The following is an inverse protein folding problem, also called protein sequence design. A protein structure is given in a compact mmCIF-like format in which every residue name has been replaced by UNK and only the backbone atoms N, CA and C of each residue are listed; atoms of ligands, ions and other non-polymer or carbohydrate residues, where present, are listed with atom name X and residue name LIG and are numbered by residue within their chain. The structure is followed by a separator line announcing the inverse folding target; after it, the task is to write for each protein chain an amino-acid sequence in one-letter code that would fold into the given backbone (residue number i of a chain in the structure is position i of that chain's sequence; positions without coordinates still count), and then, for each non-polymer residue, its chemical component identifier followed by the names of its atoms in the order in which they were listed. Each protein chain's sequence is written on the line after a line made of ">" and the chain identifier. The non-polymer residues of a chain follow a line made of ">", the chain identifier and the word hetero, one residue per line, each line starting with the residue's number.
data_IF_793224523972
#
_entry.id   IF_793224523972
#
_cell.length_a   1.000
_cell.length_b   1.000
_cell.length_c   1.000
_cell.angle_alpha   90.00
_cell.angle_beta   90.00
_cell.angle_gamma   90.00
#
_symmetry.space_group_name_H-M   'P 1'
#
loop_
_entity.id
_entity.type
_entity.pdbx_description
1 polymer ?
#
# COMPACT_ATOMS: atom_id res chain seq x y z
N UNK A 1 18.78 -5.87 3.50
CA UNK A 1 17.87 -5.28 2.54
C UNK A 1 18.93 -6.02 1.28
N UNK A 2 18.32 -6.79 0.32
CA UNK A 2 19.37 -6.82 -0.57
C UNK A 2 18.91 -5.44 -2.06
N UNK A 3 20.22 -5.57 -2.84
CA UNK A 3 20.22 -4.19 -4.30
C UNK A 3 19.19 -4.93 -4.71
N UNK A 4 18.80 -5.48 -5.43
CA UNK A 4 17.56 -5.73 -6.05
C UNK A 4 16.12 -5.37 -5.14
N UNK A 5 15.68 -5.72 -3.97
CA UNK A 5 14.69 -5.31 -3.51
C UNK A 5 14.35 -3.95 -3.62
N UNK A 6 15.60 -3.12 -3.17
CA UNK A 6 15.49 -1.59 -3.74
C UNK A 6 15.36 -1.58 -4.80
N UNK A 7 15.95 -2.25 -5.82
CA UNK A 7 15.37 -1.65 -7.33
C UNK A 7 14.13 -2.39 -7.51
N UNK A 8 13.04 -3.31 -6.98
CA UNK A 8 12.01 -3.00 -7.33
C UNK A 8 11.24 -2.28 -6.48
N UNK A 9 11.28 -1.56 -4.95
CA UNK A 9 10.91 -0.59 -4.59
C UNK A 9 11.15 0.73 -5.63
N UNK A 10 12.34 0.92 -5.70
CA UNK A 10 12.45 2.39 -6.76
C UNK A 10 11.61 2.46 -7.99
N UNK A 11 11.42 0.95 -8.57
CA UNK A 11 10.56 0.77 -9.71
C UNK A 11 9.38 1.08 -9.59
N UNK A 12 8.82 0.12 -8.13
CA UNK A 12 7.33 0.12 -8.19
C UNK A 12 7.15 1.81 -7.86
N UNK A 13 7.78 2.59 -7.07
CA UNK A 13 7.75 3.99 -7.09
C UNK A 13 7.80 4.63 -8.13
N UNK A 14 8.49 4.97 -9.03
CA UNK A 14 8.75 5.24 -10.37
C UNK A 14 7.49 4.95 -11.36
N UNK A 15 7.05 3.68 -11.03
CA UNK A 15 6.46 3.27 -11.82
C UNK A 15 4.62 3.67 -11.37
N UNK A 16 4.31 4.08 -10.18
CA UNK A 16 3.00 3.82 -9.33
C UNK A 16 3.37 5.85 -9.38
N UNK A 17 4.17 6.80 -10.00
CA UNK A 17 4.50 8.23 -9.93
C UNK A 17 4.22 8.17 -11.37
N UNK A 18 4.49 7.63 -12.32
CA UNK A 18 3.63 7.75 -13.75
C UNK A 18 2.35 7.36 -14.40
N UNK A 19 2.01 6.34 -13.18
CA UNK A 19 0.67 6.04 -13.27
C UNK A 19 -0.43 7.04 -12.65
N UNK A 20 0.20 7.30 -11.59
CA UNK A 20 -0.36 8.53 -10.89
C UNK A 20 -0.43 9.73 -11.85
N UNK A 21 0.43 9.87 -12.61
CA UNK A 21 0.23 11.75 -13.51
C UNK A 21 -0.55 10.83 -14.85
N UNK A 22 -0.66 9.95 -14.80
CA UNK A 22 -1.30 9.53 -16.33
C UNK A 22 -2.90 9.77 -15.72
N UNK A 23 -3.21 9.01 -15.16
CA UNK A 23 -4.66 8.38 -14.68
C UNK A 23 -5.28 9.67 -13.51
N UNK A 24 -4.47 10.20 -12.96
CA UNK A 24 -5.02 11.09 -11.69
C UNK A 24 -5.12 9.92 -10.53
N UNK A 25 -5.14 9.20 -10.26
CA UNK A 25 -5.55 7.50 -9.37
C UNK A 25 -3.92 7.33 -8.93
N UNK A 26 -4.22 7.49 -7.48
CA UNK A 26 -2.73 7.52 -6.36
C UNK A 26 -2.89 5.69 -6.11
N UNK A 27 -2.09 4.75 -6.34
CA UNK A 27 -2.00 3.48 -6.04
C UNK A 27 -2.07 3.76 -4.41
N UNK A 28 -2.58 3.99 -3.77
CA UNK A 28 -2.49 3.57 -2.41
C UNK A 28 -1.65 4.29 -1.80
N UNK A 29 -0.84 5.22 -1.75
CA UNK A 29 0.55 5.86 -1.62
C UNK A 29 1.73 5.92 -2.59
N UNK A 30 2.44 6.52 -2.22
CA UNK A 30 3.86 6.40 -2.88
C UNK A 30 4.28 5.12 -3.32
N UNK A 31 4.84 4.79 -1.92
CA UNK A 31 5.59 3.43 -1.81
C UNK A 31 4.87 2.10 -1.72
N UNK A 32 3.38 2.49 -1.41
CA UNK A 32 2.49 1.18 -1.63
C UNK A 32 2.67 0.01 -2.53
N UNK A 33 2.56 0.74 -3.92
CA UNK A 33 3.00 -0.39 -5.22
C UNK A 33 4.61 -0.57 -4.90
N UNK A 34 5.61 -0.41 -4.84
CA UNK A 34 6.73 -0.98 -4.82
C UNK A 34 6.70 -2.03 -3.46
N UNK A 35 6.16 -1.70 -2.25
CA UNK A 35 6.40 -3.23 -1.45
C UNK A 35 5.02 -4.21 -1.73
N UNK A 36 4.12 -3.81 -2.41
CA UNK A 36 3.38 -4.94 -2.64
C UNK A 36 3.89 -5.42 -3.91
N UNK A 37 4.87 -4.94 -4.45
CA UNK A 37 5.54 -5.63 -5.59
C UNK A 37 7.20 -6.27 -5.26
N UNK A 38 7.00 -6.04 -3.74
CA UNK A 38 8.38 -6.87 -3.16
C UNK A 38 7.19 -8.56 -2.40
N UNK A 39 6.27 -7.91 -1.86
CA UNK A 39 4.95 -8.87 -1.37
C UNK A 39 4.23 -9.85 -2.66
N UNK A 40 4.44 -9.66 -3.79
CA UNK A 40 3.91 -10.40 -4.59
C UNK A 40 3.79 -11.64 -4.10
N UNK A 41 4.94 -12.30 -4.01
CA UNK A 41 5.58 -13.70 -3.96
C UNK A 41 4.60 -14.27 -2.64
N UNK A 42 4.04 -13.29 -1.87
CA UNK A 42 3.25 -13.73 -0.50
C UNK A 42 1.99 -13.01 -0.85
N UNK A 43 0.98 -14.14 -1.41
CA UNK A 43 -0.65 -13.49 -1.72
C UNK A 43 -1.11 -13.20 -0.29
N UNK A 44 -1.03 -14.08 0.85
CA UNK A 44 -1.33 -13.80 2.25
C UNK A 44 -0.87 -12.59 2.84
N UNK A 45 0.50 -12.21 2.66
CA UNK A 45 0.55 -10.68 3.49
C UNK A 45 -0.44 -9.80 2.20
N UNK A 46 0.21 -9.42 1.06
CA UNK A 46 -1.00 -8.77 -0.05
C UNK A 46 -2.17 -8.44 0.17
N UNK A 47 -2.98 -9.89 0.53
CA UNK A 47 -4.68 -10.25 0.92
C UNK A 47 -4.50 -9.33 2.39
N UNK A 48 -3.87 -9.37 3.18
CA UNK A 48 -4.06 -9.21 4.62
C UNK A 48 -3.60 -7.29 4.58
N UNK A 49 -2.65 -6.89 3.65
CA UNK A 49 -2.56 -5.49 3.97
C UNK A 49 -3.98 -4.87 3.08
N UNK A 50 -4.40 -5.46 2.21
CA UNK A 50 -5.92 -5.15 1.27
C UNK A 50 -7.08 -4.98 2.37
N UNK A 51 -7.28 -5.96 2.99
CA UNK A 51 -8.30 -6.30 4.18
C UNK A 51 -8.32 -5.08 5.14
N UNK A 52 -7.14 -5.18 5.45
CA UNK A 52 -6.63 -4.23 6.65
C UNK A 52 -6.28 -2.92 6.32
N UNK A 53 -6.27 -2.11 4.77
CA UNK A 53 -6.66 -1.19 4.28
C UNK A 53 -8.02 -0.85 3.94
N UNK A 54 -9.05 -1.77 3.61
CA UNK A 54 -9.85 -1.57 3.76
C UNK A 54 -10.82 -1.44 5.25
N UNK A 55 -10.28 -1.96 6.40
CA UNK A 55 -11.05 -2.21 7.54
C UNK A 55 -10.61 -0.49 7.98
N UNK A 56 -9.17 0.11 7.45
CA UNK A 56 -8.74 1.48 8.52
C UNK A 56 -9.65 2.31 7.10
N UNK A 57 -9.89 2.53 6.20
CA UNK A 57 -11.11 3.11 5.38
C UNK A 57 -12.17 3.17 5.77
N UNK A 58 -12.87 2.04 6.32
CA UNK A 58 -14.59 1.52 7.27
C UNK A 58 -14.12 2.48 8.53
N UNK A 59 -13.04 2.53 9.08
CA UNK A 59 -13.38 3.61 10.48
C UNK A 59 -13.02 4.57 10.57
N UNK A 60 -11.76 5.23 9.26
CA UNK A 60 -11.63 6.56 8.98
C UNK A 60 -12.49 7.29 8.63
N UNK A 61 -13.87 6.47 7.56
CA UNK A 61 -15.16 6.79 6.89
C UNK A 61 -15.93 7.38 8.53
N UNK A 62 -15.93 6.10 9.35
CA UNK A 62 -16.81 7.03 10.70
C UNK A 62 -16.03 8.16 11.17
N UNK A 63 -14.78 7.97 11.47
CA UNK A 63 -13.79 9.15 11.93
C UNK A 63 -14.02 10.28 11.47
N UNK A 64 -14.19 10.11 9.83
CA UNK A 64 -14.69 11.42 9.50
C UNK A 64 -16.14 12.49 9.43
N UNK A 65 -16.84 11.23 9.60
CA UNK A 65 -18.25 11.63 9.95
C UNK A 65 -18.32 12.19 11.33
N UNK A 66 -17.84 11.96 12.78
CA UNK A 66 -18.13 12.00 13.76
C UNK A 66 -16.90 13.65 14.12
N UNK A 67 -15.73 13.51 13.73
CA UNK A 67 -14.81 14.70 13.70
C UNK A 67 -14.96 15.77 12.81
N UNK A 68 -15.46 15.79 11.17
CA UNK A 68 -15.36 16.36 10.76
C UNK A 68 -13.30 16.61 9.90
N UNK A 69 -13.41 15.42 9.32
CA UNK A 69 -11.37 15.60 9.00
C UNK A 69 -11.38 16.06 7.88
N UNK A 70 -10.71 16.75 7.37
CA UNK A 70 -10.41 17.53 6.45
C UNK A 70 -9.04 17.78 6.01
N UNK A 71 -9.00 17.59 4.30
CA UNK A 71 -7.27 17.38 3.70
C UNK A 71 -6.44 16.41 4.76
N UNK A 72 -5.45 16.97 4.65
CA UNK A 72 -4.18 16.14 5.41
C UNK A 72 -4.45 15.73 7.03
N UNK A 73 -4.83 16.15 7.63
CA UNK A 73 -5.60 15.55 8.96
C UNK A 73 -5.79 14.08 8.82
N UNK A 74 -7.17 14.10 7.56
CA UNK A 74 -7.41 12.49 6.96
C UNK A 74 -6.60 11.71 6.52
N UNK A 75 -4.99 11.93 5.93
CA UNK A 75 -4.34 11.22 5.56
C UNK A 75 -3.70 10.41 7.03
N UNK A 76 -3.33 11.73 8.21
CA UNK A 76 -2.45 11.42 9.27
C UNK A 76 -3.79 10.37 10.21
N UNK A 77 -5.28 10.94 10.74
CA UNK A 77 -5.46 9.65 11.16
C UNK A 77 -5.79 7.77 10.73
N UNK A 78 -5.52 8.27 8.95
CA UNK A 78 -5.97 7.25 8.86
C UNK A 78 -4.43 6.33 8.64
N UNK A 79 -3.35 7.21 9.51
CA UNK A 79 -1.75 6.56 9.80
C UNK A 79 -2.43 5.99 11.33
N UNK A 80 -2.95 6.55 12.26
CA UNK A 80 -2.97 6.76 13.32
C UNK A 80 -3.80 5.24 13.44
N UNK A 81 -5.08 5.49 12.72
CA UNK A 81 -6.28 4.31 13.35
C UNK A 81 -5.40 2.84 12.35
N UNK A 82 -4.34 3.03 11.69
CA UNK A 82 -3.64 1.82 11.06
C UNK A 82 -2.83 1.37 12.12
N UNK A 83 -2.15 2.27 13.05
CA UNK A 83 -1.46 2.12 13.87
C UNK A 83 -2.08 1.34 15.21
N UNK A 84 -3.05 1.93 15.63
CA UNK A 84 -3.88 1.62 16.50
C UNK A 84 -4.55 -0.05 16.19
N UNK A 85 -4.86 -0.26 14.90
CA UNK A 85 -5.35 -1.82 14.78
C UNK A 85 -4.07 -2.89 14.94
N UNK A 86 -2.87 -1.89 14.48
CA UNK A 86 -1.52 -2.96 14.40
C UNK A 86 -1.26 -3.24 15.80
N UNK A 87 -1.89 -2.53 16.64
CA UNK A 87 -1.19 -2.65 18.28
C UNK A 87 -2.33 -3.35 18.94
N UNK A 88 -3.08 -3.19 18.34
CA UNK A 88 -4.58 -4.52 18.95
C UNK A 88 -4.29 -5.72 18.14
N UNK A 89 -4.40 -5.66 17.08
CA UNK A 89 -4.20 -7.18 16.85
C UNK A 89 -3.02 -7.83 16.88
N UNK A 90 -1.84 -6.88 17.01
CA UNK A 90 -0.71 -7.76 17.56
C UNK A 90 -1.10 -7.98 18.75
N UNK A 91 -1.58 -8.01 19.91
CA UNK A 91 -2.16 -8.25 21.11
C UNK A 91 -2.75 -9.50 21.29
N UNK A 92 -3.87 -9.42 20.09
CA UNK A 92 -5.07 -10.51 20.16
C UNK A 92 -4.79 -11.87 18.63
N UNK A 93 -3.27 -11.53 18.05
CA UNK A 93 -3.24 -12.29 16.88
C UNK A 93 -1.73 -12.74 16.84
N UNK A 94 -1.16 -13.73 16.50
CA UNK A 94 0.32 -14.47 16.76
C UNK A 94 0.36 -14.21 15.55
N UNK A 95 -0.52 -13.03 14.44
CA UNK A 95 0.09 -13.00 13.01
C UNK A 95 0.79 -11.28 12.58
N UNK A 96 1.82 -11.35 13.65
CA UNK A 96 2.72 -10.27 13.26
C UNK A 96 3.77 -10.45 12.35
N UNK A 97 3.86 -11.68 11.57
CA UNK A 97 4.89 -12.22 10.59
C UNK A 97 4.19 -11.69 9.48
N UNK A 98 2.79 -11.72 9.66
CA UNK A 98 1.94 -11.51 8.10
C UNK A 98 1.58 -9.48 7.96
N UNK A 99 1.94 -8.93 8.80
CA UNK A 99 2.00 -7.53 8.54
C UNK A 99 2.74 -6.92 7.99
N UNK A 100 2.90 -6.60 6.33
CA UNK A 100 3.53 -5.67 5.67
C UNK A 100 3.46 -4.21 6.16
N UNK A 101 4.29 -3.45 7.57
CA UNK A 101 4.50 -2.71 8.25
C UNK A 101 2.74 -2.13 8.77
N UNK A 102 2.77 -0.91 9.51
CA UNK A 102 1.41 -0.17 9.58
C UNK A 102 1.11 0.81 8.39
N UNK A 103 2.57 1.71 7.95
CA UNK A 103 2.18 2.15 6.79
C UNK A 103 1.28 2.21 5.51
N UNK A 104 1.64 0.70 5.10
CA UNK A 104 0.97 0.43 3.74
C UNK A 104 -0.48 0.45 3.99
N UNK A 105 -1.27 -0.31 4.93
CA UNK A 105 -2.85 -0.15 5.10
C UNK A 105 -3.40 1.18 5.14
N UNK A 106 -2.38 1.84 5.74
CA UNK A 106 -3.17 3.78 6.36
C UNK A 106 -2.90 4.34 5.00
N UNK A 107 -2.07 4.04 4.33
CA UNK A 107 -1.68 4.60 2.58
C UNK A 107 -3.14 4.52 2.10
N UNK A 108 -3.50 3.32 1.94
CA UNK A 108 -4.33 2.28 1.05
C UNK A 108 -5.48 3.09 1.40
N UNK A 109 -5.83 2.69 2.79
CA UNK A 109 -7.23 3.03 3.60
C UNK A 109 -7.45 4.76 3.09
N UNK A 110 -6.35 5.38 3.40
CA UNK A 110 -6.74 6.95 3.31
C UNK A 110 -7.00 7.30 1.69
N UNK A 111 -6.16 6.49 0.85
CA UNK A 111 -6.69 6.75 -0.74
C UNK A 111 -8.34 5.91 -1.56
N UNK A 112 -8.14 4.95 -0.66
CA UNK A 112 -9.60 4.00 -0.50
C UNK A 112 -10.63 4.99 -0.03
N UNK A 113 -10.93 5.78 0.70
CA UNK A 113 -11.54 6.82 1.67
C UNK A 113 -11.31 7.67 0.31
N UNK A 114 -10.46 8.34 -0.50
CA UNK A 114 -10.57 9.58 -1.51
C UNK A 114 -11.01 9.14 -2.98
N UNK A 115 -11.12 8.54 -3.27
CA UNK A 115 -11.14 8.13 -4.74
C UNK A 115 -12.03 7.36 -4.90
N UNK A 116 -12.03 5.69 -4.15
CA UNK A 116 -12.62 4.23 -3.75
C UNK A 116 -12.10 3.59 -4.05
N UNK A 117 -12.78 2.25 -3.64
CA UNK A 117 -11.88 1.00 -3.36
C UNK A 117 -11.16 0.44 -4.40
N UNK A 118 -12.24 0.67 -5.53
CA UNK A 118 -12.10 -0.17 -6.62
C UNK A 118 -10.55 0.49 -7.38
N UNK A 119 -10.90 1.66 -7.72
CA UNK A 119 -9.48 2.50 -8.43
C UNK A 119 -8.18 2.72 -7.71
N UNK A 120 -8.23 2.34 -5.86
CA UNK A 120 -7.31 2.18 -5.23
C UNK A 120 -6.48 0.59 -5.41
N UNK A 121 -7.11 -0.27 -5.59
CA UNK A 121 -6.95 -1.67 -5.34
C UNK A 121 -6.33 -1.72 -6.73
N UNK A 122 -7.11 -1.20 -8.08
CA UNK A 122 -6.80 -1.69 -9.31
C UNK A 122 -5.28 -0.76 -9.56
N UNK A 123 -5.53 0.26 -9.23
CA UNK A 123 -3.98 1.41 -9.44
C UNK A 123 -2.81 0.69 -8.87
N UNK A 124 -3.03 0.09 -7.37
CA UNK A 124 -2.06 -0.40 -6.50
C UNK A 124 -1.65 -1.63 -7.09
N UNK A 125 -2.76 -2.79 -7.65
CA UNK A 125 -1.73 -3.91 -8.24
C UNK A 125 -1.53 -3.97 -9.85
N UNK A 126 -2.09 -2.81 -10.65
CA UNK A 126 -1.41 -2.43 -11.83
C UNK A 126 -0.42 -2.58 -11.98
N UNK A 127 0.24 -0.91 -10.79
CA UNK A 127 1.40 -0.85 -10.22
C UNK A 127 2.42 -1.76 -9.91
N UNK A 128 2.03 -2.26 -9.16
CA UNK A 128 2.53 -3.66 -8.62
C UNK A 128 3.32 -4.06 -9.38
N UNK A 129 2.06 -5.01 -10.49
CA UNK A 129 2.56 -5.78 -11.55
C UNK A 129 3.34 -5.38 -12.42
N UNK A 130 3.23 -4.11 -13.09
CA UNK A 130 4.44 -3.59 -13.75
C UNK A 130 5.85 -3.52 -13.17
N UNK A 131 5.55 -3.32 -12.13
CA UNK A 131 6.81 -2.87 -11.21
C UNK A 131 7.90 -4.26 -11.14
N UNK A 132 7.20 -5.24 -10.40
CA UNK A 132 7.88 -6.86 -10.40
C UNK A 132 8.23 -7.40 -12.03
N UNK A 133 7.42 -7.29 -12.93
CA UNK A 133 7.87 -7.46 -14.46
C UNK A 133 8.90 -6.37 -14.59
N UNK A 134 8.75 -5.29 -14.49
CA UNK A 134 10.08 -4.59 -14.80
C UNK A 134 11.31 -5.21 -14.01
N UNK A 135 11.47 -5.23 -12.84
CA UNK A 135 12.14 -5.99 -12.31
C UNK A 135 12.66 -7.32 -12.74
N UNK A 136 11.65 -8.52 -13.19
CA UNK A 136 12.26 -9.12 -13.55
C UNK A 136 13.08 -9.14 -15.00
N UNK A 137 12.15 -8.09 -16.07
CA UNK A 137 13.22 -8.08 -16.91
C UNK A 137 14.41 -7.38 -16.94
N UNK A 138 14.65 -6.44 -15.94
CA UNK A 138 15.74 -5.78 -15.52
C UNK A 138 17.31 -6.96 -15.37
N UNK A 139 16.95 -7.77 -14.47
CA UNK A 139 17.41 -9.21 -13.44
C UNK A 139 17.90 -9.69 -14.84
N UNK A 140 16.55 -9.83 -15.83
CA UNK A 140 17.03 -10.67 -17.28
C UNK A 140 18.18 -10.25 -18.05
N UNK A 141 17.94 -8.40 -18.61
CA UNK A 141 18.55 -7.77 -19.09
C UNK A 141 20.05 -8.05 -18.82
N UNK A 142 20.97 -8.23 -17.84
CA UNK A 142 21.46 -8.43 -17.12
C UNK A 142 22.28 -7.37 -16.01
N UNK A 143 21.07 -6.90 -15.29
CA UNK A 143 21.60 -6.09 -14.22
C UNK A 143 21.47 -6.80 -12.72
N UNK A 144 22.47 -6.99 -12.19
CA UNK A 144 22.89 -7.74 -11.21
C UNK A 144 22.74 -9.26 -10.88
N UNK A 145 23.93 -9.86 -10.59
CA UNK A 145 24.36 -10.82 -10.55
C UNK A 145 24.51 -11.26 -8.74
#
# INVERSE_FOLDING_TARGET
>A
MNDNELLVIALGIALGLFYFHRTGYSPGGIITPGFIALELASPEKVGFALVSGFAVSALLFLAVKTWGLYGRQRTGAAMLIALALKVTAGSMLPASNLWIGWVIPGLIGADMQRQGVLPTIAAALAAAFAASFGAVLFSWAGGVF
#
